data_IF_530562007042
#
_entry.id   IF_530562007042
#
_cell.length_a   1.000
_cell.length_b   1.000
_cell.length_c   1.000
_cell.angle_alpha   90.00
_cell.angle_beta   90.00
_cell.angle_gamma   90.00
#
_symmetry.space_group_name_H-M   'P 1'
#
loop_
_entity.id
_entity.type
_entity.pdbx_description
1 polymer ?
#
# COMPACT_ATOMS: atom_id res chain seq x y z
N UNK A 1 28.76 -9.94 26.51
CA UNK A 1 28.65 -8.40 25.74
C UNK A 1 27.67 -8.92 24.01
N UNK A 2 26.22 -8.82 23.91
CA UNK A 2 25.73 -9.19 23.39
C UNK A 2 26.33 -7.92 21.52
N UNK A 3 26.28 -8.59 20.71
CA UNK A 3 26.63 -7.68 19.63
C UNK A 3 24.93 -6.85 19.45
N UNK A 4 25.40 -5.42 18.45
CA UNK A 4 24.06 -4.69 18.56
C UNK A 4 23.26 -4.84 17.08
N UNK A 5 23.38 -6.47 17.12
CA UNK A 5 22.23 -6.73 15.67
C UNK A 5 21.43 -5.59 15.35
N UNK A 6 21.33 -4.78 14.59
CA UNK A 6 20.46 -4.34 13.61
C UNK A 6 19.03 -3.95 14.13
N UNK A 7 19.05 -3.18 14.91
CA UNK A 7 17.81 -2.60 15.00
C UNK A 7 17.08 -2.01 13.19
N UNK A 8 16.60 -2.90 13.11
CA UNK A 8 15.53 -2.09 11.90
C UNK A 8 14.60 -1.34 12.18
N UNK A 9 14.79 -0.22 12.55
CA UNK A 9 14.19 0.88 12.78
C UNK A 9 12.98 1.00 11.77
N UNK A 10 12.22 -0.13 12.10
CA UNK A 10 10.63 0.11 11.17
C UNK A 10 10.38 1.49 11.17
N UNK A 11 10.13 2.19 9.78
CA UNK A 11 9.91 3.91 10.09
C UNK A 11 8.87 4.11 10.03
N UNK A 12 8.93 4.48 11.60
CA UNK A 12 7.49 5.21 12.29
C UNK A 12 6.57 5.98 11.28
N UNK A 13 5.96 5.12 10.59
CA UNK A 13 5.27 5.77 9.79
C UNK A 13 4.03 6.94 10.71
N UNK A 14 4.07 8.26 10.04
CA UNK A 14 2.77 8.74 11.16
C UNK A 14 1.55 8.86 10.57
N UNK A 15 1.42 8.85 9.53
CA UNK A 15 0.00 8.62 8.68
C UNK A 15 -0.26 7.43 8.28
N UNK A 16 0.37 6.40 8.70
CA UNK A 16 0.23 5.02 7.89
C UNK A 16 0.06 4.21 9.14
N UNK A 17 -1.13 3.19 8.95
CA UNK A 17 -1.15 2.38 10.24
C UNK A 17 -1.69 0.95 10.17
N UNK A 18 -0.91 0.22 10.55
CA UNK A 18 -1.25 -1.71 10.42
C UNK A 18 -2.38 -1.64 10.82
N UNK A 19 -3.00 -2.55 10.51
CA UNK A 19 -4.56 -3.09 10.84
C UNK A 19 -4.23 -4.74 10.80
N UNK A 20 -5.09 -5.21 11.89
CA UNK A 20 -4.73 -6.82 12.15
C UNK A 20 -5.99 -6.89 10.59
N UNK A 21 -5.23 -7.81 9.54
CA UNK A 21 -6.27 -8.05 8.55
C UNK A 21 -5.41 -10.18 8.50
N UNK A 22 -6.92 -10.94 8.81
CA UNK A 22 -6.38 -12.33 8.24
C UNK A 22 -5.33 -12.44 7.65
N UNK A 23 -4.68 -12.35 6.09
CA UNK A 23 -4.13 -12.36 5.30
C UNK A 23 -3.14 -10.89 4.26
N UNK A 24 -3.56 -10.12 4.84
CA UNK A 24 -3.06 -8.87 4.59
C UNK A 24 -1.95 -7.90 5.42
N UNK A 25 -1.25 -7.29 5.03
CA UNK A 25 -0.14 -6.61 5.74
C UNK A 25 0.07 -5.34 5.74
N UNK A 26 -0.44 -4.87 4.70
CA UNK A 26 -0.44 -3.78 4.06
C UNK A 26 -0.69 -2.64 5.10
N UNK A 27 0.20 -1.74 4.86
CA UNK A 27 -0.56 -0.26 5.67
C UNK A 27 -1.35 0.64 5.45
N UNK A 28 -2.37 1.23 6.02
CA UNK A 28 -3.46 1.70 5.49
C UNK A 28 -3.29 3.21 6.07
N UNK A 29 -3.89 4.40 5.15
CA UNK A 29 -3.63 5.65 5.54
C UNK A 29 -4.87 6.06 6.84
N UNK A 30 -4.22 6.49 8.21
CA UNK A 30 -4.79 6.67 8.96
C UNK A 30 -6.08 8.21 8.68
N UNK A 31 -6.69 7.51 9.31
CA UNK A 31 -8.14 8.71 9.13
C UNK A 31 -9.14 7.90 7.85
N UNK A 32 -8.35 7.12 7.16
CA UNK A 32 -9.00 6.25 5.92
C UNK A 32 -9.45 4.69 6.19
N UNK A 33 -10.16 3.97 5.05
CA UNK A 33 -10.14 2.28 4.69
C UNK A 33 -9.24 1.99 3.50
N UNK A 34 -8.63 2.91 3.24
CA UNK A 34 -8.00 2.71 1.85
C UNK A 34 -6.28 2.50 2.26
N UNK A 35 -5.96 1.70 1.42
CA UNK A 35 -4.36 1.31 1.79
C UNK A 35 -3.47 1.74 0.85
N UNK A 36 -2.57 2.11 1.40
CA UNK A 36 -1.43 2.97 1.02
C UNK A 36 -0.84 2.71 -0.74
N UNK A 37 -1.12 1.10 -0.66
CA UNK A 37 -1.24 1.09 -2.21
C UNK A 37 -2.24 1.14 -3.12
N UNK A 38 -3.16 1.26 -2.78
CA UNK A 38 -4.00 2.00 -3.49
C UNK A 38 -4.17 3.79 -3.85
N UNK A 39 -3.30 4.07 -3.13
CA UNK A 39 -2.94 5.32 -3.36
C UNK A 39 -1.59 5.87 -4.28
N UNK A 40 -1.07 4.78 -4.00
CA UNK A 40 0.44 4.78 -5.01
C UNK A 40 -0.48 4.49 -6.22
N UNK A 41 -1.00 2.99 -6.17
CA UNK A 41 -1.03 2.51 -7.70
C UNK A 41 -2.16 3.65 -8.20
N UNK A 42 -3.12 4.36 -7.80
CA UNK A 42 -4.02 5.65 -8.20
C UNK A 42 -3.35 6.51 -8.69
N UNK A 43 -2.20 7.39 -8.39
CA UNK A 43 -1.58 8.26 -8.34
C UNK A 43 -0.03 7.78 -9.48
N UNK A 44 0.27 7.03 -10.21
CA UNK A 44 0.57 6.21 -10.80
C UNK A 44 -0.32 6.04 -11.85
N UNK A 45 -1.41 5.02 -12.03
CA UNK A 45 -2.13 5.25 -13.10
C UNK A 45 -3.00 6.00 -13.57
N UNK A 46 -3.54 7.51 -12.45
CA UNK A 46 -3.61 8.87 -13.09
C UNK A 46 -2.77 9.73 -13.51
N UNK A 47 -1.27 9.20 -13.33
CA UNK A 47 -0.45 10.22 -13.11
C UNK A 47 -0.66 11.54 -12.61
N UNK A 48 -1.12 11.47 -11.19
CA UNK A 48 -1.25 12.26 -10.37
C UNK A 48 -0.13 12.94 -9.75
N UNK A 49 -0.15 14.31 -9.24
CA UNK A 49 0.75 14.63 -8.29
C UNK A 49 0.92 14.39 -7.05
N UNK A 50 1.63 14.30 -5.97
CA UNK A 50 0.88 14.40 -4.57
C UNK A 50 -0.12 14.87 -4.24
N UNK A 51 0.30 16.55 -4.63
CA UNK A 51 -0.52 17.33 -4.42
C UNK A 51 -2.30 17.35 -4.73
N UNK A 52 -2.16 17.00 -5.63
CA UNK A 52 -3.79 16.43 -6.47
C UNK A 52 -3.97 15.41 -5.77
N UNK A 53 -3.11 14.20 -5.47
CA UNK A 53 -3.87 13.16 -5.16
C UNK A 53 -4.34 12.86 -3.66
N UNK A 54 -3.68 14.14 -2.98
CA UNK A 54 -3.95 14.34 -1.18
C UNK A 54 -5.60 15.15 -1.38
N UNK A 55 -5.32 16.14 -2.23
CA UNK A 55 -7.20 16.55 -2.39
C UNK A 55 -8.12 15.76 -3.44
N UNK A 56 -7.75 14.66 -3.94
CA UNK A 56 -8.55 13.87 -4.35
C UNK A 56 -9.06 12.68 -3.43
N UNK A 57 -8.25 12.16 -2.45
CA UNK A 57 -8.84 11.30 -1.13
C UNK A 57 -8.87 12.33 -0.28
N UNK A 58 -8.67 13.35 0.09
CA UNK A 58 -8.99 14.08 1.19
C UNK A 58 -7.73 13.71 2.31
N UNK A 59 -7.12 13.43 1.90
CA UNK A 59 -5.89 13.08 2.92
C UNK A 59 -4.60 14.12 2.77
N UNK A 60 -3.93 14.15 4.26
CA UNK A 60 -3.06 15.18 4.10
C UNK A 60 -2.13 14.62 3.10
N UNK A 61 -0.72 15.59 2.37
CA UNK A 61 0.01 15.62 1.41
C UNK A 61 1.42 14.64 2.03
N UNK A 62 1.64 14.75 3.52
CA UNK A 62 2.72 14.03 4.16
C UNK A 62 2.23 12.29 3.65
N UNK A 63 0.76 11.86 4.37
CA UNK A 63 0.47 10.29 4.21
C UNK A 63 0.46 9.90 2.67
N UNK A 64 0.48 10.94 1.87
CA UNK A 64 0.79 10.67 0.30
C UNK A 64 2.12 10.06 -0.24
N UNK A 65 2.86 11.14 0.50
CA UNK A 65 4.25 10.90 0.20
C UNK A 65 4.89 9.75 0.84
N UNK A 66 4.24 9.27 2.27
CA UNK A 66 4.61 8.22 2.77
C UNK A 66 3.98 7.39 2.16
N UNK A 67 3.13 6.80 1.53
CA UNK A 67 2.52 6.50 0.57
C UNK A 67 3.00 5.45 -0.42
N UNK A 68 3.56 6.64 -1.22
CA UNK A 68 4.73 6.21 -1.74
C UNK A 68 5.72 5.73 -1.14
N UNK A 69 6.39 6.08 -0.46
CA UNK A 69 8.25 5.76 0.35
C UNK A 69 7.78 4.38 0.59
N UNK A 70 6.25 3.82 1.65
CA UNK A 70 6.04 2.53 1.98
C UNK A 70 6.04 1.65 0.60
N UNK A 71 5.09 2.14 -0.38
CA UNK A 71 5.36 0.81 -1.40
C UNK A 71 6.42 0.76 -2.40
N UNK A 72 7.25 2.05 -2.44
CA UNK A 72 8.69 1.39 -2.83
C UNK A 72 9.86 0.54 -1.66
N UNK A 73 9.73 0.81 -0.41
CA UNK A 73 10.23 -0.07 0.23
C UNK A 73 9.81 -1.63 0.49
N UNK A 74 8.57 -1.45 0.26
CA UNK A 74 7.81 -2.97 0.81
C UNK A 74 7.23 -3.45 -0.81
N UNK A 75 7.70 -2.95 -2.09
CA UNK A 75 7.26 -3.17 -2.90
C UNK A 75 6.84 -4.69 -3.58
N UNK A 76 7.91 -5.60 -2.97
CA UNK A 76 7.91 -7.05 -2.93
C UNK A 76 6.95 -7.49 -2.02
N UNK A 77 6.58 -7.17 -1.24
CA UNK A 77 5.41 -7.56 0.29
C UNK A 77 4.23 -7.23 -0.82
N UNK A 78 4.24 -6.00 -1.23
CA UNK A 78 2.61 -5.67 -2.16
C UNK A 78 2.54 -6.77 -3.26
N UNK A 79 3.74 -7.03 -3.85
CA UNK A 79 3.32 -8.13 -4.72
C UNK A 79 3.16 -9.16 -4.41
N UNK A 80 3.39 -10.35 -3.41
CA UNK A 80 3.19 -11.08 -3.24
C UNK A 80 2.08 -11.13 -2.35
N UNK A 81 1.20 -10.15 -1.89
CA UNK A 81 0.19 -9.72 -0.92
C UNK A 81 -0.94 -9.84 -2.43
N UNK A 82 -0.76 -8.90 -3.32
CA UNK A 82 -1.61 -8.97 -4.53
C UNK A 82 -1.55 -10.37 -5.40
N UNK A 83 -0.93 -11.39 -5.38
CA UNK A 83 -0.22 -12.49 -6.31
C UNK A 83 -1.32 -13.27 -5.16
N UNK A 84 -1.18 -13.52 -3.97
CA UNK A 84 -2.20 -14.12 -2.81
C UNK A 84 -3.73 -13.59 -3.23
N UNK A 85 -3.85 -12.53 -3.27
CA UNK A 85 -5.26 -11.79 -3.76
C UNK A 85 -5.72 -12.63 -4.65
N UNK A 86 -4.95 -12.53 -6.11
CA UNK A 86 -6.06 -13.14 -7.29
C UNK A 86 -5.87 -14.84 -6.94
N UNK A 87 -4.73 -15.47 -6.25
CA UNK A 87 -4.81 -16.99 -6.07
C UNK A 87 -6.60 -17.19 -5.64
N UNK A 88 -6.50 -15.94 -4.03
CA UNK A 88 -7.75 -16.42 -3.67
C UNK A 88 -9.05 -16.33 -4.21
N UNK A 89 -8.79 -15.15 -5.35
CA UNK A 89 -10.09 -14.77 -5.67
C UNK A 89 -10.48 -15.37 -7.24
N UNK A 90 -9.31 -16.64 -7.70
CA UNK A 90 -9.53 -17.24 -8.72
C UNK A 90 -9.92 -18.85 -7.93
N UNK A 91 -9.58 -18.91 -6.73
CA UNK A 91 -10.31 -19.89 -6.02
C UNK A 91 -11.24 -20.13 -5.90
N UNK A 92 -11.81 -18.53 -5.18
CA UNK A 92 -13.17 -18.19 -4.75
C UNK A 92 -14.32 -18.50 -6.32
N UNK A 93 -13.32 -18.27 -7.32
CA UNK A 93 -14.39 -18.74 -9.04
C UNK A 93 -14.62 -16.91 -9.32
N UNK A 94 -13.95 -15.74 -8.67
CA UNK A 94 -13.81 -14.33 -9.21
C UNK A 94 -12.52 -14.16 -10.36
N UNK A 95 -13.09 -14.11 -11.48
CA UNK A 95 -12.18 -13.86 -12.50
C UNK A 95 -12.13 -12.49 -12.61
N UNK A 96 -10.62 -11.90 -11.56
CA UNK A 96 -10.04 -10.78 -12.00
C UNK A 96 -9.64 -10.71 -13.25
N UNK A 97 -10.40 -10.10 -14.27
CA UNK A 97 -9.81 -9.91 -15.30
C UNK A 97 -9.11 -8.74 -15.13
N UNK A 98 -7.43 -9.04 -16.38
CA UNK A 98 -6.94 -8.25 -16.62
C UNK A 98 -7.40 -7.15 -17.04
N UNK A 99 -7.55 -5.74 -16.30
CA UNK A 99 -8.04 -4.88 -17.57
C UNK A 99 -7.00 -4.39 -18.46
N UNK A 100 -6.41 -5.27 -19.31
CA UNK A 100 -5.57 -5.40 -20.92
C UNK A 100 -6.96 -4.51 -21.96
N UNK A 101 -7.24 -3.42 -21.74
CA UNK A 101 -7.96 -2.56 -22.87
C UNK A 101 -7.13 -2.12 -23.29
N UNK A 102 -6.76 -2.95 -24.53
CA UNK A 102 -6.27 -2.54 -26.22
C UNK A 102 -5.29 -1.81 -26.73
#
# INVERSE_FOLDING_TARGET
MPLPWIEKSQPEWNFLVSRPHKWRKQLYIKGTKIPASTVWSGLISNNLSPEAAAENWDIPIKAVLESINYCELNRDLLKMEALEERHLLEAAGIICEPEDSH
#
